data_IF_174393795298
#
_entry.id   IF_174393795298
#
_cell.length_a   1.000
_cell.length_b   1.000
_cell.length_c   1.000
_cell.angle_alpha   90.00
_cell.angle_beta   90.00
_cell.angle_gamma   90.00
#
_symmetry.space_group_name_H-M   'P 1'
#
loop_
_entity.id
_entity.type
_entity.pdbx_description
1 polymer ?
#
# COMPACT_ATOMS: atom_id res chain seq x y z
N UNK A 1 -13.18 33.10 -17.69
CA UNK A 1 -13.24 31.49 -17.09
C UNK A 1 -13.51 31.79 -15.90
N UNK A 2 -12.98 32.63 -14.56
CA UNK A 2 -13.41 33.33 -13.22
C UNK A 2 -14.69 33.70 -13.24
N UNK A 3 -15.19 34.28 -14.00
CA UNK A 3 -16.74 35.48 -13.95
C UNK A 3 -17.92 34.71 -14.07
N UNK A 4 -17.68 33.28 -14.44
CA UNK A 4 -19.15 33.04 -15.11
C UNK A 4 -19.11 31.09 -14.66
N UNK A 5 -18.28 30.74 -13.44
CA UNK A 5 -18.88 29.73 -12.39
C UNK A 5 -18.36 29.88 -11.40
N UNK A 6 -19.28 28.97 -10.25
CA UNK A 6 -18.55 28.60 -8.92
C UNK A 6 -17.41 27.22 -8.78
N UNK A 7 -18.02 26.45 -9.24
CA UNK A 7 -17.06 25.39 -9.80
C UNK A 7 -16.58 24.62 -11.15
N UNK A 8 -15.55 23.90 -11.19
CA UNK A 8 -14.78 23.86 -12.31
C UNK A 8 -14.64 22.05 -11.94
N UNK A 9 -15.37 21.22 -12.11
CA UNK A 9 -15.69 19.99 -12.30
C UNK A 9 -14.72 19.26 -13.33
N UNK A 10 -14.39 18.25 -13.39
CA UNK A 10 -13.98 17.95 -14.81
C UNK A 10 -14.08 17.60 -15.77
N UNK A 11 -15.73 17.75 -16.28
CA UNK A 11 -16.36 17.97 -17.55
C UNK A 11 -16.21 19.10 -18.21
N UNK A 12 -16.38 20.25 -17.02
CA UNK A 12 -16.42 22.02 -17.22
C UNK A 12 -14.69 22.28 -17.41
N UNK A 13 -13.65 20.84 -16.86
CA UNK A 13 -12.77 21.78 -17.76
C UNK A 13 -11.98 21.08 -19.06
N UNK A 14 -12.49 19.59 -19.37
CA UNK A 14 -12.70 19.18 -20.48
C UNK A 14 -13.18 20.04 -21.61
N UNK A 15 -14.21 20.82 -21.15
CA UNK A 15 -15.40 21.16 -22.03
C UNK A 15 -13.94 22.72 -22.42
N UNK A 16 -13.74 23.77 -21.21
CA UNK A 16 -12.63 24.71 -22.08
C UNK A 16 -11.57 24.33 -22.56
N UNK A 17 -10.95 23.14 -22.24
CA UNK A 17 -9.69 22.77 -22.90
C UNK A 17 -9.78 22.30 -24.14
N UNK A 18 -10.86 21.87 -24.26
CA UNK A 18 -11.51 21.54 -26.19
C UNK A 18 -11.36 23.02 -26.70
N UNK A 19 -12.24 24.17 -26.41
CA UNK A 19 -12.84 25.19 -26.66
C UNK A 19 -11.39 26.36 -26.56
N UNK A 20 -10.67 26.03 -26.19
CA UNK A 20 -9.53 27.01 -26.07
C UNK A 20 -7.90 26.43 -26.56
N UNK A 21 -7.87 24.88 -27.12
CA UNK A 21 -7.00 23.69 -27.67
C UNK A 21 -6.18 24.18 -26.54
N UNK A 22 -6.07 23.90 -25.61
CA UNK A 22 -5.16 23.85 -24.61
C UNK A 22 -5.53 22.34 -23.23
N UNK A 23 -4.03 21.85 -23.15
CA UNK A 23 -3.87 20.72 -22.41
C UNK A 23 -4.68 20.70 -20.99
N UNK A 24 -5.40 19.54 -20.73
CA UNK A 24 -6.56 19.94 -19.60
C UNK A 24 -6.29 19.58 -18.21
N UNK A 25 -4.69 18.87 -18.25
CA UNK A 25 -4.07 19.24 -17.27
C UNK A 25 -3.03 20.86 -16.97
N UNK A 26 -2.60 21.07 -17.91
CA UNK A 26 -1.93 22.45 -17.42
C UNK A 26 -3.28 23.49 -17.31
N UNK A 27 -4.20 23.51 -18.01
CA UNK A 27 -5.42 24.10 -17.25
C UNK A 27 -5.48 24.62 -15.93
N UNK A 28 -5.86 23.22 -15.07
CA UNK A 28 -5.87 22.52 -13.76
C UNK A 28 -4.77 23.58 -13.00
N UNK A 29 -3.94 23.00 -13.30
CA UNK A 29 -2.38 23.85 -12.64
C UNK A 29 -2.17 25.16 -12.89
N UNK A 30 -3.06 25.98 -13.86
CA UNK A 30 -2.88 26.94 -13.65
C UNK A 30 -3.98 27.98 -13.04
N UNK A 31 -5.29 26.82 -13.20
CA UNK A 31 -6.60 27.01 -12.21
C UNK A 31 -6.38 27.08 -10.04
N UNK A 32 -5.12 25.99 -10.42
CA UNK A 32 -4.54 26.12 -8.61
C UNK A 32 -3.50 26.94 -8.01
N UNK A 33 -3.13 27.80 -9.02
CA UNK A 33 -2.62 29.37 -8.65
C UNK A 33 -3.39 30.07 -7.90
N UNK A 34 -4.78 29.73 -8.17
CA UNK A 34 -5.52 31.13 -7.75
C UNK A 34 -6.74 30.30 -6.43
N UNK A 35 -6.02 29.20 -6.06
CA UNK A 35 -6.80 28.77 -5.02
C UNK A 35 -6.45 28.38 -3.18
N UNK A 36 -7.21 29.20 -2.59
CA UNK A 36 -6.41 28.71 -1.13
C UNK A 36 -5.95 27.00 -0.87
N UNK A 37 -6.35 26.67 -1.35
CA UNK A 37 -5.84 24.77 -1.12
C UNK A 37 -6.47 24.11 -2.26
N UNK A 38 -5.51 22.78 -2.28
CA UNK A 38 -5.27 21.93 -3.70
C UNK A 38 -5.16 20.78 -2.56
N UNK A 39 -6.49 19.92 -3.22
CA UNK A 39 -5.71 18.48 -3.06
C UNK A 39 -5.75 17.47 -4.54
N UNK A 40 -4.60 16.76 -3.59
CA UNK A 40 -3.48 15.94 -4.75
C UNK A 40 -3.36 14.63 -4.44
N UNK A 41 -2.56 14.11 -5.61
CA UNK A 41 -1.90 12.85 -4.64
C UNK A 41 -0.64 13.15 -4.19
N UNK A 42 0.30 12.08 -3.69
CA UNK A 42 1.64 12.28 -2.89
C UNK A 42 2.29 12.37 -4.18
N UNK A 43 2.33 11.55 -5.33
CA UNK A 43 2.82 12.26 -6.20
C UNK A 43 3.69 13.39 -6.83
N UNK A 44 1.99 14.72 -6.77
CA UNK A 44 2.57 15.74 -6.86
C UNK A 44 3.44 16.68 -6.02
N UNK A 45 3.83 15.66 -5.11
CA UNK A 45 4.48 16.64 -4.20
C UNK A 45 5.90 15.66 -4.07
N UNK A 46 6.06 14.22 -3.99
CA UNK A 46 6.78 13.80 -3.58
C UNK A 46 7.76 13.07 -4.66
N UNK A 47 7.03 12.59 -5.72
CA UNK A 47 7.79 12.08 -6.51
C UNK A 47 8.74 12.89 -7.20
N UNK A 48 9.74 12.66 -7.34
CA UNK A 48 10.83 13.02 -8.16
C UNK A 48 10.75 13.08 -9.40
N UNK A 49 10.29 12.12 -10.19
CA UNK A 49 9.61 12.64 -11.63
C UNK A 49 8.51 13.15 -11.84
N UNK A 50 7.21 13.25 -11.23
CA UNK A 50 6.32 13.73 -11.29
C UNK A 50 5.63 15.56 -10.41
N UNK A 51 6.36 15.21 -9.25
CA UNK A 51 6.08 16.70 -8.22
C UNK A 51 5.94 18.04 -9.18
N UNK A 52 4.99 18.70 -8.96
CA UNK A 52 4.74 19.57 -9.56
C UNK A 52 5.53 20.98 -9.22
N UNK A 53 6.73 20.69 -10.66
CA UNK A 53 7.46 21.70 -10.69
C UNK A 53 7.38 23.30 -10.58
N UNK A 54 6.30 23.62 -11.09
CA UNK A 54 5.47 25.04 -10.93
C UNK A 54 5.50 25.44 -9.36
N UNK A 55 5.07 24.57 -8.44
CA UNK A 55 4.98 24.56 -7.22
C UNK A 55 6.06 24.43 -6.52
N UNK A 56 6.88 23.41 -6.53
CA UNK A 56 8.03 22.87 -6.00
C UNK A 56 9.60 22.95 -6.67
N UNK A 57 9.51 23.33 -7.61
CA UNK A 57 10.56 23.45 -8.69
C UNK A 57 11.92 23.89 -7.93
N UNK A 58 13.39 23.89 -8.04
CA UNK A 58 14.53 24.89 -8.13
C UNK A 58 14.06 25.72 -7.57
N UNK A 59 14.89 25.82 -6.49
CA UNK A 59 14.73 27.86 -5.27
C UNK A 59 13.31 28.25 -5.42
N UNK A 60 12.00 27.84 -5.39
CA UNK A 60 10.62 27.96 -5.06
C UNK A 60 10.44 27.24 -3.86
N UNK A 61 9.80 28.18 -3.00
CA UNK A 61 9.52 27.75 -1.89
C UNK A 61 8.08 28.42 -1.49
N UNK A 62 6.92 27.99 -0.85
CA UNK A 62 6.04 28.92 -0.64
C UNK A 62 5.33 28.81 0.96
N UNK A 63 4.71 29.33 1.25
CA UNK A 63 3.60 29.39 2.30
C UNK A 63 2.92 28.02 2.58
N UNK A 64 3.26 27.13 2.04
CA UNK A 64 2.07 26.07 1.66
C UNK A 64 2.65 25.16 3.02
N UNK A 65 1.21 24.91 3.63
CA UNK A 65 1.09 23.90 4.59
C UNK A 65 0.61 22.16 4.19
N UNK A 66 1.30 21.30 4.00
CA UNK A 66 1.06 20.05 4.27
C UNK A 66 0.18 19.17 5.07
N UNK A 67 -0.34 19.08 4.53
CA UNK A 67 -1.79 18.02 5.63
C UNK A 67 -1.64 16.93 4.64
N UNK A 68 -1.35 15.51 5.34
CA UNK A 68 -0.91 14.24 4.96
C UNK A 68 -1.47 13.27 5.11
N UNK A 69 -2.88 13.07 4.39
CA UNK A 69 -3.55 11.89 5.27
C UNK A 69 -3.29 10.87 4.62
N UNK A 70 -3.54 9.46 5.33
CA UNK A 70 -3.11 8.09 5.75
C UNK A 70 -1.77 8.05 5.01
N UNK A 71 -1.35 8.74 5.77
CA UNK A 71 0.30 9.24 6.13
C UNK A 71 0.56 7.66 6.61
N UNK A 72 0.44 6.69 6.96
CA UNK A 72 0.86 5.50 6.90
C UNK A 72 1.46 5.10 5.75
N UNK A 73 0.32 5.33 4.49
CA UNK A 73 0.75 4.58 3.15
C UNK A 73 1.61 5.06 2.20
N UNK A 74 2.42 6.50 2.81
CA UNK A 74 3.51 7.25 2.38
C UNK A 74 4.69 6.63 2.66
N UNK A 75 5.08 5.69 3.48
CA UNK A 75 5.83 5.37 3.72
C UNK A 75 6.66 4.07 2.77
N UNK A 76 5.59 3.76 2.37
CA UNK A 76 5.75 2.37 1.11
C UNK A 76 5.75 3.07 -0.29
N UNK A 77 4.75 4.12 -0.32
CA UNK A 77 4.99 4.72 -1.31
C UNK A 77 6.23 5.46 -1.53
N UNK A 78 6.81 6.37 -0.89
CA UNK A 78 7.95 6.59 -0.34
C UNK A 78 8.82 5.77 -0.92
N UNK A 79 9.25 4.75 -0.37
CA UNK A 79 10.17 3.50 -0.93
C UNK A 79 10.09 3.39 -2.22
N UNK A 80 8.64 3.14 -3.31
CA UNK A 80 8.69 2.67 -4.43
C UNK A 80 9.45 3.98 -5.08
N UNK A 81 9.08 5.67 -4.60
CA UNK A 81 9.13 6.62 -5.82
C UNK A 81 10.24 6.82 -5.70
N UNK A 82 11.49 6.56 -4.72
CA UNK A 82 13.07 6.43 -4.41
C UNK A 82 13.86 5.26 -4.49
N UNK A 83 13.39 4.61 -5.07
CA UNK A 83 14.00 3.19 -5.83
C UNK A 83 13.95 3.33 -7.06
N UNK A 84 14.65 2.40 -8.08
CA UNK A 84 14.72 1.95 -9.41
C UNK A 84 15.56 0.85 -9.34
N UNK A 85 15.22 0.66 -10.28
CA UNK A 85 15.89 -0.71 -11.07
C UNK A 85 16.45 -0.49 -12.39
N UNK A 86 17.30 -1.48 -12.83
CA UNK A 86 17.85 -2.21 -14.43
C UNK A 86 17.42 -3.25 -14.34
N UNK A 87 16.66 -4.07 -15.06
CA UNK A 87 16.57 -5.51 -15.29
C UNK A 87 17.38 -5.76 -17.18
N UNK A 88 18.35 -6.53 -17.14
CA UNK A 88 19.06 -6.74 -18.02
C UNK A 88 18.19 -7.22 -19.25
N UNK A 89 17.08 -7.85 -19.07
CA UNK A 89 15.91 -8.32 -20.08
C UNK A 89 15.59 -7.20 -20.75
N UNK A 90 15.38 -6.06 -19.88
CA UNK A 90 15.13 -4.83 -20.79
C UNK A 90 15.93 -4.14 -21.47
N UNK A 91 17.28 -4.22 -20.76
CA UNK A 91 18.64 -3.91 -21.67
C UNK A 91 18.59 -4.65 -23.22
N UNK A 92 18.60 -5.75 -23.02
CA UNK A 92 18.39 -6.50 -23.96
C UNK A 92 17.44 -6.47 -25.27
N UNK A 93 16.30 -5.98 -24.59
CA UNK A 93 15.05 -5.83 -25.47
C UNK A 93 15.43 -4.72 -26.12
N UNK A 94 15.67 -3.26 -25.40
CA UNK A 94 16.04 -2.22 -25.79
C UNK A 94 17.35 -1.84 -27.12
N UNK A 95 18.53 -3.44 -27.01
CA UNK A 95 19.61 -3.13 -27.76
C UNK A 95 18.92 -3.46 -28.90
N UNK A 96 18.02 -4.34 -28.93
CA UNK A 96 17.29 -5.32 -30.36
C UNK A 96 16.75 -3.81 -30.72
N UNK A 97 16.04 -3.61 -30.47
CA UNK A 97 14.93 -2.04 -30.88
C UNK A 97 15.79 -1.09 -31.33
N UNK A 98 16.90 -0.74 -30.64
CA UNK A 98 17.99 0.71 -30.95
C UNK A 98 18.30 -0.30 -32.19
N UNK A 99 18.46 -0.83 -32.53
CA UNK A 99 19.71 -1.64 -33.80
C UNK A 99 19.12 -0.65 -34.99
N UNK A 100 17.59 -0.34 -35.29
CA UNK A 100 17.28 -0.09 -36.48
C UNK A 100 17.71 1.77 -36.72
N UNK A 101 17.72 2.00 -35.24
CA UNK A 101 17.97 3.39 -34.92
C UNK A 101 19.35 4.10 -34.76
N UNK A 102 19.71 3.68 -34.18
CA UNK A 102 21.70 4.13 -33.89
C UNK A 102 22.43 3.21 -33.41
N UNK A 103 23.47 2.88 -33.65
CA UNK A 103 24.63 2.34 -33.60
C UNK A 103 25.17 2.58 -32.22
N UNK A 104 25.50 4.29 -32.03
CA UNK A 104 25.91 4.38 -30.49
C UNK A 104 25.19 3.85 -29.72
N UNK A 105 23.93 3.79 -30.14
CA UNK A 105 22.74 3.19 -28.89
C UNK A 105 23.19 2.19 -28.59
N UNK A 106 23.34 1.31 -29.26
CA UNK A 106 23.48 -0.39 -29.71
C UNK A 106 24.68 -0.37 -28.47
N UNK A 107 26.18 0.08 -29.24
CA UNK A 107 27.01 -0.06 -28.56
C UNK A 107 27.03 0.35 -26.82
N UNK A 108 26.45 1.42 -26.64
CA UNK A 108 26.64 1.53 -25.24
C UNK A 108 25.50 0.70 -24.50
N UNK A 109 24.40 0.19 -25.22
CA UNK A 109 23.15 -0.83 -24.80
C UNK A 109 24.40 -2.35 -24.61
N UNK A 110 24.76 -2.25 -25.22
CA UNK A 110 26.34 -3.44 -25.19
C UNK A 110 26.89 -3.55 -24.06
N UNK A 111 27.69 -2.05 -23.51
CA UNK A 111 28.01 -2.16 -22.37
C UNK A 111 27.38 -2.07 -20.72
N UNK A 112 26.49 -2.08 -20.89
CA UNK A 112 25.83 -2.18 -19.74
C UNK A 112 25.27 -3.78 -19.72
N UNK A 113 24.74 -4.06 -20.65
CA UNK A 113 24.92 -5.22 -20.70
C UNK A 113 25.52 -6.49 -20.01
N UNK A 114 26.82 -5.85 -20.84
CA UNK A 114 28.30 -6.91 -20.37
C UNK A 114 28.34 -6.66 -18.79
N UNK A 115 28.29 -5.66 -17.98
CA UNK A 115 28.31 -5.20 -16.99
C UNK A 115 27.61 -6.06 -15.86
N UNK A 116 25.92 -6.01 -16.37
CA UNK A 116 25.12 -6.69 -15.89
C UNK A 116 24.98 -8.13 -16.13
N UNK A 117 25.60 -8.81 -16.85
CA UNK A 117 26.12 -10.40 -17.04
C UNK A 117 27.11 -10.38 -16.02
N UNK A 118 28.33 -9.49 -15.60
CA UNK A 118 29.18 -10.42 -14.83
C UNK A 118 28.67 -10.24 -13.70
N UNK A 119 27.77 -9.40 -13.25
CA UNK A 119 27.02 -9.05 -11.72
C UNK A 119 25.94 -10.62 -11.53
N UNK A 120 25.43 -11.18 -13.04
CA UNK A 120 24.34 -12.39 -12.96
C UNK A 120 25.40 -13.54 -12.71
N UNK A 121 26.57 -13.71 -12.93
CA UNK A 121 27.34 -15.05 -12.95
C UNK A 121 27.58 -15.02 -11.33
N UNK A 122 27.50 -13.95 -10.45
CA UNK A 122 28.12 -13.57 -8.92
C UNK A 122 26.79 -14.06 -8.19
N UNK A 123 25.68 -13.72 -8.22
CA UNK A 123 24.92 -13.34 -7.99
C UNK A 123 24.30 -15.09 -7.70
N UNK A 124 23.89 -14.94 -5.98
CA UNK A 124 23.11 -16.06 -6.11
C UNK A 124 21.30 -15.99 -6.04
N UNK A 125 20.65 -16.40 -4.90
CA UNK A 125 19.28 -15.59 -4.86
C UNK A 125 19.17 -14.22 -4.71
N UNK A 126 20.57 -13.18 -4.07
CA UNK A 126 20.34 -11.88 -3.67
C UNK A 126 21.89 -11.61 -3.80
N UNK A 127 22.06 -10.78 -3.97
CA UNK A 127 23.77 -9.94 -3.84
C UNK A 127 23.52 -8.59 -3.26
N UNK A 128 24.08 -8.06 -1.92
CA UNK A 128 24.06 -6.59 -1.72
C UNK A 128 25.59 -6.15 -2.43
N UNK A 129 25.55 -5.17 -2.40
CA UNK A 129 26.37 -4.37 -3.85
C UNK A 129 26.71 -3.11 -2.48
N UNK A 130 28.00 -2.40 -2.78
CA UNK A 130 28.55 -1.65 -2.18
C UNK A 130 28.18 0.15 -2.59
N UNK A 131 27.92 -0.36 -3.92
CA UNK A 131 27.78 0.99 -5.00
C UNK A 131 27.27 -0.14 -6.46
N UNK A 132 26.75 0.73 -7.06
CA UNK A 132 26.13 0.58 -8.93
C UNK A 132 27.18 0.15 -9.58
N UNK A 133 28.48 0.33 -9.35
CA UNK A 133 29.76 0.37 -10.21
C UNK A 133 29.53 1.20 -11.02
N UNK A 134 30.44 0.61 -12.29
CA UNK A 134 30.09 1.19 -13.66
C UNK A 134 28.60 1.60 -14.25
N UNK A 135 28.09 0.46 -14.32
CA UNK A 135 26.62 0.57 -14.52
C UNK A 135 26.39 2.10 -14.57
N UNK A 136 26.30 2.55 -13.72
CA UNK A 136 25.71 4.21 -13.68
C UNK A 136 26.37 4.77 -15.10
N UNK A 137 27.95 5.04 -15.04
CA UNK A 137 28.53 5.55 -15.90
C UNK A 137 27.91 5.26 -17.41
N UNK A 138 27.76 3.90 -17.32
CA UNK A 138 27.28 3.51 -18.64
C UNK A 138 25.94 3.76 -19.74
N UNK A 139 25.07 3.47 -17.95
CA UNK A 139 23.91 4.11 -18.74
C UNK A 139 24.00 5.70 -18.31
N UNK A 140 24.35 6.67 -18.12
CA UNK A 140 24.43 7.93 -18.82
C UNK A 140 25.14 7.99 -20.28
N UNK A 141 25.64 7.42 -20.79
CA UNK A 141 26.03 7.01 -22.07
C UNK A 141 24.92 6.40 -22.82
N UNK A 142 24.05 5.69 -21.77
CA UNK A 142 22.87 5.19 -22.73
C UNK A 142 22.28 6.53 -22.54
N UNK A 143 21.71 7.35 -21.90
CA UNK A 143 20.24 8.64 -21.67
C UNK A 143 21.28 9.67 -22.66
N UNK A 144 22.89 9.81 -22.43
CA UNK A 144 23.05 10.76 -23.77
C UNK A 144 23.01 10.12 -25.39
N UNK A 145 23.48 8.82 -25.12
CA UNK A 145 22.51 8.65 -27.16
C UNK A 145 21.41 8.53 -27.38
N UNK A 146 20.21 8.42 -26.20
CA UNK A 146 19.17 8.22 -26.44
C UNK A 146 18.58 9.65 -26.64
N UNK A 147 18.87 10.63 -25.64
CA UNK A 147 17.91 12.27 -26.35
C UNK A 147 19.03 12.51 -27.67
N UNK A 148 20.16 12.41 -28.04
CA UNK A 148 20.79 12.60 -29.40
C UNK A 148 19.62 11.93 -30.33
N UNK A 149 19.53 10.57 -30.35
CA UNK A 149 18.06 9.82 -31.19
C UNK A 149 16.60 10.43 -31.09
N UNK A 150 16.24 11.08 -29.94
CA UNK A 150 15.37 11.97 -29.72
C UNK A 150 15.00 12.99 -30.48
N UNK A 151 16.74 13.79 -30.29
CA UNK A 151 16.26 15.06 -31.15
C UNK A 151 16.90 14.51 -32.56
N UNK A 152 16.99 13.83 -33.07
CA UNK A 152 17.73 13.72 -34.48
C UNK A 152 16.37 13.32 -35.00
N UNK A 153 15.13 12.60 -34.68
CA UNK A 153 13.99 11.70 -34.96
C UNK A 153 13.05 12.85 -35.42
N UNK A 154 13.21 14.20 -34.89
CA UNK A 154 12.43 15.45 -35.48
C UNK A 154 10.36 15.19 -35.60
N UNK A 155 10.56 14.51 -34.35
CA UNK A 155 8.99 14.21 -34.24
C UNK A 155 8.76 12.99 -34.67
N UNK A 156 9.24 11.85 -35.41
CA UNK A 156 9.46 10.88 -35.80
C UNK A 156 9.02 9.63 -34.04
N UNK A 157 7.78 9.52 -33.87
CA UNK A 157 7.92 8.33 -32.87
C UNK A 157 8.65 7.02 -32.90
N UNK A 158 9.63 7.12 -31.39
CA UNK A 158 9.93 5.77 -31.35
C UNK A 158 9.14 4.34 -30.55
N UNK A 159 9.24 3.65 -31.16
CA UNK A 159 8.37 2.27 -30.22
C UNK A 159 8.31 2.43 -28.93
N UNK A 160 6.86 2.27 -28.40
CA UNK A 160 6.91 2.47 -27.06
C UNK A 160 7.85 2.05 -25.63
N UNK A 161 8.28 0.58 -26.13
CA UNK A 161 9.52 0.10 -25.42
C UNK A 161 10.46 0.86 -25.14
N UNK A 162 10.96 0.83 -26.07
CA UNK A 162 12.32 2.14 -26.29
C UNK A 162 12.45 3.48 -25.40
N UNK A 163 10.80 3.49 -25.59
CA UNK A 163 10.58 5.34 -24.92
C UNK A 163 10.40 4.76 -23.03
N UNK A 164 9.79 4.04 -22.83
CA UNK A 164 9.83 2.73 -21.64
C UNK A 164 10.62 3.12 -21.01
N UNK A 165 11.64 2.28 -21.60
CA UNK A 165 13.18 2.33 -21.55
C UNK A 165 13.89 3.41 -21.23
N UNK A 166 13.87 4.45 -22.11
CA UNK A 166 14.24 5.41 -21.39
C UNK A 166 13.90 6.60 -20.18
N UNK A 167 12.42 6.19 -20.01
CA UNK A 167 12.24 6.33 -18.77
C UNK A 167 12.57 6.03 -17.53
N UNK A 168 12.91 4.75 -17.50
CA UNK A 168 13.31 3.67 -16.78
C UNK A 168 15.02 4.46 -16.44
N UNK A 169 16.20 4.42 -17.62
CA UNK A 169 16.88 4.61 -17.85
C UNK A 169 17.36 6.47 -17.02
N UNK A 170 16.41 7.34 -17.19
CA UNK A 170 16.01 8.46 -16.37
C UNK A 170 15.83 8.66 -15.40
N UNK A 171 14.68 7.49 -14.46
CA UNK A 171 14.70 7.36 -13.03
C UNK A 171 15.57 6.70 -12.31
N UNK A 172 16.35 5.82 -13.29
CA UNK A 172 17.65 5.19 -12.46
C UNK A 172 19.16 6.16 -11.93
N UNK A 173 18.87 6.85 -12.95
CA UNK A 173 19.46 8.12 -13.14
C UNK A 173 19.55 8.79 -11.79
N UNK A 174 18.29 9.70 -11.58
CA UNK A 174 17.36 10.60 -10.74
C UNK A 174 17.85 9.46 -9.53
N UNK A 175 17.57 8.47 -9.29
CA UNK A 175 17.76 7.47 -7.84
C UNK A 175 19.26 7.29 -7.76
N UNK A 176 19.92 7.21 -8.45
CA UNK A 176 21.44 6.88 -8.30
C UNK A 176 21.86 7.88 -7.87
N UNK A 177 21.93 9.49 -8.13
CA UNK A 177 22.48 10.51 -7.33
C UNK A 177 21.57 10.88 -5.72
N UNK A 178 20.46 10.32 -5.55
CA UNK A 178 20.40 10.69 -4.08
C UNK A 178 20.81 9.29 -3.55
N UNK A 179 21.41 8.20 -3.82
CA UNK A 179 22.41 7.23 -2.71
C UNK A 179 22.87 7.79 -1.89
N UNK A 180 22.59 7.24 -0.43
CA UNK A 180 22.97 7.90 0.74
C UNK A 180 23.26 6.47 1.51
N UNK A 181 23.15 6.15 3.14
CA UNK A 181 23.39 5.33 4.17
C UNK A 181 21.08 5.02 4.13
N UNK A 182 20.84 5.42 3.80
CA UNK A 182 19.48 5.25 3.58
C UNK A 182 18.88 3.99 2.21
N UNK A 183 19.99 3.91 1.55
CA UNK A 183 19.44 2.70 0.56
C UNK A 183 20.27 1.32 0.94
N UNK A 184 20.11 1.04 -0.19
CA UNK A 184 20.34 -0.83 0.00
C UNK A 184 20.64 -0.77 -1.57
N UNK A 185 21.97 -0.93 -2.17
CA UNK A 185 22.04 -1.57 -3.63
C UNK A 185 22.20 -3.42 -3.72
N UNK A 186 21.34 -3.76 -4.16
CA UNK A 186 21.52 -4.96 -4.74
C UNK A 186 21.36 -5.90 -6.27
N UNK A 187 21.60 -7.09 -6.06
CA UNK A 187 21.04 -8.08 -7.47
C UNK A 187 20.46 -8.97 -6.82
N UNK A 188 19.35 -9.19 -7.82
CA UNK A 188 18.39 -10.49 -7.87
C UNK A 188 18.45 -11.51 -9.23
N UNK A 189 18.16 -12.14 -9.30
CA UNK A 189 17.42 -12.93 -10.22
C UNK A 189 15.89 -12.81 -10.53
N UNK A 190 15.47 -12.04 -11.79
CA UNK A 190 14.47 -11.75 -12.26
C UNK A 190 13.72 -12.79 -12.69
N UNK A 191 12.29 -12.87 -12.74
CA UNK A 191 11.70 -14.02 -13.43
C UNK A 191 11.43 -14.63 -14.76
N UNK A 192 12.60 -13.75 -15.80
CA UNK A 192 13.28 -14.10 -16.71
C UNK A 192 14.06 -14.71 -16.74
N UNK A 193 15.04 -15.14 -16.02
CA UNK A 193 16.30 -15.39 -15.07
C UNK A 193 17.30 -15.05 -16.00
N UNK A 194 17.40 -13.71 -15.74
CA UNK A 194 18.20 -12.38 -15.90
C UNK A 194 18.51 -11.75 -14.59
N UNK A 195 19.80 -11.49 -14.50
CA UNK A 195 19.76 -10.33 -13.29
C UNK A 195 18.82 -8.84 -13.62
N UNK A 196 18.88 -8.44 -11.98
CA UNK A 196 18.05 -7.16 -11.49
C UNK A 196 19.09 -6.33 -10.75
N UNK A 197 19.62 -5.27 -11.33
CA UNK A 197 20.15 -4.27 -10.20
C UNK A 197 19.10 -3.44 -9.63
N UNK A 198 18.99 -3.41 -8.37
CA UNK A 198 18.09 -2.13 -7.63
C UNK A 198 18.37 -1.38 -6.80
N UNK A 199 18.45 -0.07 -7.05
CA UNK A 199 18.80 1.25 -5.63
C UNK A 199 17.57 0.65 -5.11
N UNK A 200 17.46 0.25 -4.26
CA UNK A 200 16.61 0.24 -3.09
C UNK A 200 16.57 1.37 -1.74
N UNK A 201 15.59 2.28 -2.02
CA UNK A 201 15.25 3.22 -0.86
C UNK A 201 14.48 2.05 0.35
N UNK A 202 15.39 1.79 1.65
CA UNK A 202 14.67 1.27 2.88
C UNK A 202 14.32 2.69 3.88
N UNK A 203 14.28 3.88 3.91
CA UNK A 203 14.10 4.61 4.86
C UNK A 203 13.90 6.19 3.89
N UNK A 204 12.76 6.48 3.63
CA UNK A 204 12.46 7.42 2.57
C UNK A 204 12.51 8.71 3.36
N UNK A 205 12.68 8.85 4.63
CA UNK A 205 12.62 10.01 5.51
C UNK A 205 13.07 11.46 5.40
N UNK A 206 14.51 11.19 4.30
CA UNK A 206 15.17 11.91 4.01
C UNK A 206 14.69 12.90 2.57
N UNK A 207 13.93 11.70 2.11
CA UNK A 207 13.95 12.35 0.59
C UNK A 207 12.49 13.26 0.72
N UNK A 208 11.73 12.47 1.60
CA UNK A 208 10.19 13.08 1.91
C UNK A 208 10.69 14.13 2.81
N UNK A 209 11.46 14.62 3.92
CA UNK A 209 11.90 15.58 4.32
C UNK A 209 12.43 16.44 3.40
N UNK A 210 13.32 16.52 2.69
CA UNK A 210 13.60 17.85 1.70
C UNK A 210 12.87 18.30 0.73
N UNK A 211 11.51 17.35 0.12
CA UNK A 211 10.32 17.98 0.10
C UNK A 211 9.77 18.94 0.47
N UNK A 212 9.66 18.45 1.64
CA UNK A 212 8.79 19.37 2.77
C UNK A 212 9.38 20.79 3.24
N UNK A 213 10.45 20.69 3.03
CA UNK A 213 11.28 21.66 3.32
C UNK A 213 10.74 23.11 2.12
N UNK A 214 9.91 22.68 1.17
CA UNK A 214 9.55 23.82 0.56
C UNK A 214 8.27 24.25 0.90
N UNK A 215 7.67 23.94 1.94
CA UNK A 215 6.34 25.00 2.58
C UNK A 215 7.06 25.21 4.15
N UNK A 216 6.03 25.61 5.04
CA UNK A 216 6.53 26.07 6.28
C UNK A 216 6.20 25.45 7.09
N UNK A 217 5.53 24.32 7.30
CA UNK A 217 4.73 22.87 8.15
C UNK A 217 4.34 21.79 7.20
N UNK A 218 4.14 20.51 8.26
CA UNK A 218 3.66 19.13 7.24
C UNK A 218 2.87 19.24 9.20
N UNK A 219 1.60 18.06 8.46
CA UNK A 219 0.99 17.38 9.37
C UNK A 219 0.54 16.08 8.77
N UNK A 220 1.24 15.00 9.06
CA UNK A 220 0.30 13.76 8.47
C UNK A 220 -0.54 13.02 9.84
N UNK A 221 -1.39 12.57 9.22
CA UNK A 221 -2.50 12.22 9.91
C UNK A 221 -2.86 10.87 9.01
N UNK A 222 -3.50 9.85 10.06
CA UNK A 222 -4.15 8.52 10.12
C UNK A 222 -4.77 7.99 10.95
N UNK A 223 -5.87 6.82 10.99
CA UNK A 223 -6.01 6.65 11.98
C UNK A 223 -5.22 5.46 12.81
N UNK A 224 -4.22 5.25 11.81
CA UNK A 224 -3.64 3.97 11.90
C UNK A 224 -1.59 4.07 12.55
N UNK A 225 -1.42 5.23 12.37
CA UNK A 225 0.24 5.75 12.64
C UNK A 225 0.58 4.89 14.17
N UNK A 226 0.70 3.76 13.85
CA UNK A 226 0.88 2.87 15.04
C UNK A 226 1.68 1.61 14.71
N UNK A 227 3.12 1.65 15.58
CA UNK A 227 3.40 2.66 16.55
C UNK A 227 3.86 3.77 16.02
N UNK A 228 3.88 5.28 16.94
CA UNK A 228 4.17 6.50 16.13
C UNK A 228 5.58 6.24 15.99
N UNK A 229 6.20 6.08 17.07
CA UNK A 229 8.12 6.03 16.48
C UNK A 229 8.26 5.44 15.30
N UNK A 230 7.63 4.52 15.01
CA UNK A 230 7.87 3.85 13.73
C UNK A 230 7.53 4.29 12.85
N UNK A 231 6.78 4.77 12.16
CA UNK A 231 6.06 6.39 11.31
C UNK A 231 7.18 7.68 11.44
N UNK A 232 7.13 8.11 12.81
CA UNK A 232 8.39 8.99 12.46
C UNK A 232 9.41 8.91 11.85
N UNK A 233 10.00 7.61 12.31
CA UNK A 233 11.55 7.50 11.85
C UNK A 233 11.43 7.42 10.66
N UNK A 234 10.16 6.83 9.87
CA UNK A 234 10.22 6.73 8.45
C UNK A 234 9.76 7.92 7.66
N UNK A 235 8.94 8.90 8.22
CA UNK A 235 8.49 10.31 7.87
C UNK A 235 9.14 11.37 7.71
N UNK A 236 10.23 11.49 9.01
CA UNK A 236 10.50 12.48 9.57
C UNK A 236 12.45 12.38 9.95
N UNK A 237 13.02 13.37 9.61
CA UNK A 237 14.56 13.34 10.44
C UNK A 237 14.76 14.06 11.00
N UNK A 238 13.42 14.77 11.90
CA UNK A 238 13.77 15.95 12.69
C UNK A 238 13.61 15.23 13.49
N UNK A 239 13.73 15.57 14.80
CA UNK A 239 14.09 14.55 16.29
C UNK A 239 13.02 15.44 17.06
N UNK A 240 12.99 16.92 17.03
CA UNK A 240 11.78 17.69 17.72
C UNK A 240 10.22 17.93 16.73
N UNK A 241 9.99 16.71 15.91
CA UNK A 241 8.71 16.67 15.34
C UNK A 241 8.06 15.83 16.89
N UNK A 242 6.83 16.01 16.85
CA UNK A 242 6.04 15.15 18.29
C UNK A 242 5.02 14.62 17.67
N UNK A 243 5.07 13.41 18.01
CA UNK A 243 3.11 12.84 17.75
C UNK A 243 2.30 13.64 18.52
N UNK A 244 1.05 13.57 18.36
CA UNK A 244 0.04 13.67 19.35
C UNK A 244 -1.28 12.83 18.94
N UNK A 245 -1.49 11.78 19.86
CA UNK A 245 -2.77 10.61 19.47
C UNK A 245 -4.19 11.68 19.96
N UNK A 246 -4.86 11.11 19.11
CA UNK A 246 -6.69 11.96 19.07
C UNK A 246 -7.37 10.73 19.71
N UNK A 247 -8.15 10.90 20.58
CA UNK A 247 -8.97 9.61 20.80
C UNK A 247 -9.54 9.38 20.06
N UNK A 248 -10.48 8.48 20.06
CA UNK A 248 -11.57 8.06 19.01
C UNK A 248 -12.67 8.48 19.55
N UNK A 249 -13.60 9.28 18.79
CA UNK A 249 -14.72 9.82 19.08
C UNK A 249 -15.88 8.56 18.43
N UNK A 250 -16.03 7.78 18.59
CA UNK A 250 -16.70 6.46 18.74
C UNK A 250 -16.64 5.32 20.22
N UNK A 251 -17.97 5.34 20.68
CA UNK A 251 -18.29 4.94 22.12
C UNK A 251 -17.59 3.60 22.05
N UNK A 252 -17.27 2.59 23.24
CA UNK A 252 -16.25 1.50 23.60
C UNK A 252 -17.93 0.56 23.50
N UNK A 253 -18.92 0.93 23.75
CA UNK A 253 -20.21 0.10 24.18
C UNK A 253 -20.72 -0.47 22.84
N UNK A 254 -20.65 0.76 21.63
CA UNK A 254 -21.26 0.51 20.38
C UNK A 254 -20.11 -0.94 19.63
N UNK A 255 -19.05 -1.43 20.31
CA UNK A 255 -18.59 -2.52 19.94
C UNK A 255 -17.88 -3.62 20.67
N UNK A 256 -17.46 -4.88 20.04
CA UNK A 256 -17.19 -5.31 20.53
C UNK A 256 -16.15 -6.33 19.71
N UNK A 257 -14.75 -6.29 20.36
CA UNK A 257 -13.73 -6.96 19.81
C UNK A 257 -12.95 -8.06 21.02
N UNK A 258 -12.85 -9.44 20.33
CA UNK A 258 -12.48 -10.42 20.52
C UNK A 258 -11.25 -10.97 19.75
N UNK A 259 -10.85 -11.51 20.43
CA UNK A 259 -9.71 -12.24 20.51
C UNK A 259 -9.39 -13.91 20.10
N UNK A 260 -9.53 -14.61 19.19
CA UNK A 260 -9.46 -16.23 19.60
C UNK A 260 -8.28 -16.39 19.76
N UNK A 261 -8.02 -17.30 20.76
CA UNK A 261 -6.70 -17.86 21.54
C UNK A 261 -6.39 -19.46 20.79
N UNK A 262 -7.20 -20.01 20.29
CA UNK A 262 -7.36 -21.58 19.69
C UNK A 262 -6.92 -21.62 18.82
N UNK A 263 -7.05 -20.51 17.86
CA UNK A 263 -6.95 -20.60 16.61
C UNK A 263 -5.25 -19.96 15.56
N UNK A 264 -5.21 -20.59 14.45
CA UNK A 264 -3.56 -20.20 14.28
C UNK A 264 -3.48 -20.10 12.47
N UNK A 265 -3.01 -18.65 12.28
CA UNK A 265 -2.85 -18.65 10.94
C UNK A 265 -1.54 -18.99 10.65
N UNK A 266 -0.86 -19.66 10.95
CA UNK A 266 0.76 -19.67 10.77
C UNK A 266 1.31 -20.96 10.11
N UNK A 267 1.67 -20.23 8.66
CA UNK A 267 1.82 -21.46 7.93
C UNK A 267 2.18 -23.01 7.91
N UNK A 268 2.87 -23.22 9.28
CA UNK A 268 3.13 -24.35 9.30
C UNK A 268 1.78 -25.37 10.32
N UNK A 269 1.21 -24.47 10.53
CA UNK A 269 -0.08 -25.05 11.24
C UNK A 269 -1.51 -24.98 9.97
N UNK A 270 -1.50 -24.51 8.78
CA UNK A 270 -2.32 -24.83 8.30
C UNK A 270 -2.79 -25.95 7.54
N UNK A 271 -3.92 -26.03 7.48
CA UNK A 271 -4.39 -27.75 7.50
C UNK A 271 -5.93 -27.53 7.65
N UNK A 272 -6.67 -28.91 7.56
CA UNK A 272 -8.20 -28.80 7.59
C UNK A 272 -8.58 -28.64 8.87
N UNK A 273 -8.02 -29.32 9.93
CA UNK A 273 -7.91 -28.96 11.56
C UNK A 273 -8.49 -27.42 11.60
N UNK A 274 -7.08 -26.38 11.16
CA UNK A 274 -7.64 -24.91 11.56
C UNK A 274 -8.29 -24.31 10.64
N UNK A 275 -8.62 -24.75 9.55
CA UNK A 275 -9.83 -24.16 8.66
C UNK A 275 -11.00 -24.24 8.90
N UNK A 276 -11.40 -25.49 10.04
CA UNK A 276 -12.41 -25.81 10.35
C UNK A 276 -12.63 -25.14 11.59
N UNK A 277 -11.65 -24.91 12.54
CA UNK A 277 -12.11 -24.04 13.67
C UNK A 277 -12.09 -22.40 13.20
N UNK A 278 -11.65 -22.04 11.93
CA UNK A 278 -11.60 -20.61 11.38
C UNK A 278 -13.40 -20.49 11.03
N UNK A 279 -13.22 -21.13 10.13
CA UNK A 279 -14.74 -21.66 9.66
C UNK A 279 -15.69 -21.46 10.32
N UNK A 280 -15.58 -22.73 11.33
CA UNK A 280 -16.71 -22.20 12.43
C UNK A 280 -16.40 -21.23 13.69
N UNK A 281 -15.59 -20.56 14.17
CA UNK A 281 -15.63 -19.40 14.31
C UNK A 281 -16.35 -18.31 13.40
N UNK A 282 -16.20 -18.11 11.76
CA UNK A 282 -17.15 -17.54 10.86
C UNK A 282 -18.00 -17.55 11.18
N UNK A 283 -18.57 -19.09 11.07
CA UNK A 283 -20.39 -19.48 11.37
C UNK A 283 -20.83 -18.81 12.79
N UNK A 284 -20.49 -19.34 14.05
CA UNK A 284 -20.61 -19.07 14.97
C UNK A 284 -21.06 -16.89 15.20
N UNK A 285 -19.62 -16.41 14.37
CA UNK A 285 -20.35 -15.42 14.53
C UNK A 285 -21.34 -14.51 13.92
N UNK A 286 -21.54 -15.02 12.42
CA UNK A 286 -22.28 -14.50 11.84
C UNK A 286 -23.68 -14.97 12.19
N UNK A 287 -24.12 -16.47 12.97
CA UNK A 287 -25.19 -16.89 13.52
C UNK A 287 -25.47 -16.31 15.05
N UNK A 288 -24.90 -15.09 15.36
CA UNK A 288 -25.28 -14.84 16.79
C UNK A 288 -26.03 -13.41 16.47
N UNK A 289 -26.01 -13.14 15.11
CA UNK A 289 -27.01 -11.64 14.60
C UNK A 289 -27.22 -12.00 12.81
N UNK A 290 -28.29 -11.75 12.57
CA UNK A 290 -28.62 -11.45 11.15
C UNK A 290 -27.96 -9.77 10.20
N UNK A 291 -26.97 -9.51 9.49
CA UNK A 291 -26.71 -8.55 8.71
C UNK A 291 -25.46 -9.10 7.65
N UNK A 292 -24.57 -7.70 7.87
CA UNK A 292 -23.24 -7.96 6.80
C UNK A 292 -22.09 -8.09 7.35
N UNK A 293 -21.27 -9.40 6.80
CA UNK A 293 -19.61 -9.47 7.47
C UNK A 293 -18.92 -9.46 6.69
N UNK A 294 -17.76 -8.65 6.91
CA UNK A 294 -16.77 -9.23 6.34
C UNK A 294 -16.02 -10.22 6.98
N UNK A 295 -15.04 -11.04 5.97
CA UNK A 295 -13.79 -11.45 6.49
C UNK A 295 -12.71 -11.49 5.50
N UNK A 296 -11.51 -10.88 6.83
CA UNK A 296 -10.31 -10.30 6.27
C UNK A 296 -9.56 -11.85 6.25
N UNK A 297 -8.64 -12.00 4.88
CA UNK A 297 -7.31 -13.43 5.24
C UNK A 297 -6.28 -12.40 4.64
N UNK A 298 -5.07 -13.36 4.94
CA UNK A 298 -3.67 -12.68 4.73
C UNK A 298 -3.17 -12.88 2.90
N UNK A 299 -3.93 -13.71 2.37
CA UNK A 299 -3.84 -14.64 0.50
C UNK A 299 -5.26 -15.16 0.44
N UNK A 300 -5.07 -14.84 -0.89
CA UNK A 300 -6.32 -15.64 -1.40
C UNK A 300 -6.55 -16.85 -1.43
N UNK A 301 -5.39 -17.92 -1.30
CA UNK A 301 -4.96 -19.12 -1.29
C UNK A 301 -5.90 -19.55 0.10
N UNK A 302 -5.06 -19.02 0.89
CA UNK A 302 -6.33 -18.99 2.51
C UNK A 302 -7.39 -18.77 2.73
N UNK A 303 -8.26 -17.74 1.93
CA UNK A 303 -9.22 -17.76 1.81
C UNK A 303 -10.17 -18.02 1.39
N UNK A 304 -9.84 -18.66 0.27
CA UNK A 304 -10.07 -20.11 -0.46
C UNK A 304 -10.57 -21.77 0.05
N UNK A 305 -9.13 -21.79 0.36
CA UNK A 305 -9.13 -22.71 1.41
C UNK A 305 -10.58 -23.70 2.87
N UNK A 306 -10.15 -21.80 3.67
CA UNK A 306 -11.54 -21.68 4.51
C UNK A 306 -12.64 -22.07 3.89
N UNK A 307 -13.03 -21.19 2.81
CA UNK A 307 -14.09 -20.75 2.52
C UNK A 307 -14.90 -21.81 2.04
N UNK A 308 -13.75 -22.97 1.19
CA UNK A 308 -14.15 -24.22 0.76
C UNK A 308 -14.74 -25.01 2.29
N UNK A 309 -14.01 -24.94 2.78
CA UNK A 309 -14.32 -25.43 4.48
C UNK A 309 -15.96 -24.84 5.07
N UNK A 310 -16.05 -23.74 5.12
CA UNK A 310 -16.82 -23.17 5.54
C UNK A 310 -18.49 -23.51 4.84
N UNK A 311 -18.00 -23.72 3.21
CA UNK A 311 -19.67 -23.83 2.48
C UNK A 311 -19.68 -25.25 2.58
N UNK A 312 -18.88 -26.22 2.97
CA UNK A 312 -19.32 -27.60 3.14
C UNK A 312 -19.56 -27.78 4.18
N UNK A 313 -19.83 -26.93 5.02
CA UNK A 313 -19.91 -27.37 6.32
C UNK A 313 -20.59 -26.87 7.23
N UNK A 314 -20.83 -25.37 7.06
CA UNK A 314 -21.47 -24.37 7.50
C UNK A 314 -22.01 -23.36 6.96
N UNK A 315 -22.72 -24.03 5.43
CA UNK A 315 -23.63 -23.08 4.95
C UNK A 315 -25.25 -23.36 5.48
N UNK A 316 -25.45 -22.25 5.47
CA UNK A 316 -27.08 -22.30 5.88
C UNK A 316 -27.94 -21.48 4.93
N UNK A 317 -29.01 -21.90 4.53
CA UNK A 317 -29.80 -21.08 2.97
C UNK A 317 -29.85 -19.75 3.31
N UNK A 318 -29.78 -18.50 4.70
CA UNK A 318 -30.29 -17.17 5.21
C UNK A 318 -29.26 -16.71 5.45
N UNK A 319 -27.89 -17.15 4.70
CA UNK A 319 -26.70 -16.89 4.31
C UNK A 319 -26.18 -16.83 3.21
N UNK A 320 -25.63 -15.94 2.48
CA UNK A 320 -24.91 -15.62 1.20
C UNK A 320 -23.32 -15.09 1.46
N UNK A 321 -22.40 -16.04 0.36
CA UNK A 321 -20.99 -15.92 0.92
C UNK A 321 -20.64 -15.10 -0.78
N UNK A 322 -19.96 -14.36 -0.69
CA UNK A 322 -19.20 -13.55 -1.99
C UNK A 322 -17.99 -13.87 -1.84
N UNK A 323 -17.15 -13.83 -2.43
CA UNK A 323 -15.72 -13.89 -2.58
C UNK A 323 -14.70 -12.82 -3.58
N UNK A 324 -13.58 -11.95 -3.11
CA UNK A 324 -12.94 -11.36 -3.63
C UNK A 324 -12.14 -12.40 -4.79
N UNK A 325 -11.78 -12.39 -5.90
CA UNK A 325 -11.42 -12.60 -6.91
C UNK A 325 -9.85 -12.01 -7.34
N UNK A 326 -8.62 -12.48 -7.53
CA UNK A 326 -7.74 -11.89 -8.15
C UNK A 326 -7.82 -11.28 -9.29
N UNK A 327 -7.75 -9.70 -9.28
CA UNK A 327 -7.54 -8.55 -10.79
C UNK A 327 -8.71 -8.62 -11.37
N UNK A 328 -9.49 -8.47 -10.18
CA UNK A 328 -10.87 -7.90 -10.09
C UNK A 328 -10.48 -6.37 -11.17
N UNK A 329 -11.24 -6.38 -11.25
CA UNK A 329 -11.53 -4.94 -12.36
C UNK A 329 -12.60 -3.69 -11.47
N UNK A 330 -12.18 -2.86 -12.07
CA UNK A 330 -13.08 -1.65 -11.15
C UNK A 330 -14.48 -1.70 -10.86
N UNK A 331 -15.24 -2.36 -11.91
CA UNK A 331 -16.96 -2.05 -12.39
C UNK A 331 -17.07 -3.34 -11.06
N UNK A 332 -16.01 -4.43 -11.12
CA UNK A 332 -16.19 -5.56 -10.25
C UNK A 332 -15.96 -5.89 -9.03
N UNK A 333 -15.34 -4.54 -8.58
CA UNK A 333 -15.69 -3.87 -7.27
C UNK A 333 -16.35 -3.47 -6.46
N UNK A 334 -16.85 -2.35 -7.79
CA UNK A 334 -18.37 -1.06 -7.08
C UNK A 334 -19.73 -2.23 -7.36
N UNK A 335 -19.49 -3.38 -7.77
CA UNK A 335 -20.67 -4.70 -7.96
C UNK A 335 -20.22 -5.42 -6.42
N UNK A 336 -19.28 -5.77 -6.48
CA UNK A 336 -19.31 -6.63 -4.85
C UNK A 336 -19.57 -5.83 -3.66
N UNK A 337 -19.41 -4.22 -3.79
CA UNK A 337 -19.52 -3.33 -2.50
C UNK A 337 -21.06 -3.28 -2.62
N UNK A 338 -21.90 -2.50 -3.83
CA UNK A 338 -23.08 -2.42 -3.68
C UNK A 338 -23.79 -3.55 -3.34
N UNK A 339 -23.27 -4.58 -3.42
CA UNK A 339 -23.98 -6.26 -2.87
C UNK A 339 -24.06 -6.06 -0.88
N UNK A 340 -23.51 -5.29 -0.53
CA UNK A 340 -23.44 -4.32 1.30
C UNK A 340 -24.75 -4.09 1.68
N UNK A 341 -24.51 -3.27 -0.20
CA UNK A 341 -25.89 -1.75 0.15
C UNK A 341 -27.42 -2.73 -0.18
N UNK A 342 -27.53 -3.24 -1.09
CA UNK A 342 -29.02 -4.14 -1.74
C UNK A 342 -28.90 -5.35 -0.91
N UNK A 343 -28.13 -6.17 -0.21
CA UNK A 343 -28.50 -7.33 0.37
C UNK A 343 -29.66 -7.63 1.70
N UNK A 344 -31.04 -8.03 1.43
CA UNK A 344 -32.21 -8.24 2.00
C UNK A 344 -32.12 -9.57 2.91
N UNK A 345 -30.81 -10.48 3.21
CA UNK A 345 -30.51 -10.85 4.38
C UNK A 345 -29.18 -10.61 5.04
N UNK A 346 -28.16 -11.95 4.92
CA UNK A 346 -27.36 -12.08 6.03
C UNK A 346 -25.97 -12.48 4.90
N UNK A 347 -25.05 -11.43 4.51
CA UNK A 347 -24.25 -11.30 3.49
C UNK A 347 -22.56 -11.74 4.31
N UNK A 348 -21.64 -12.23 3.46
CA UNK A 348 -20.43 -12.59 4.14
C UNK A 348 -19.60 -12.26 3.13
N UNK A 349 -18.72 -11.43 2.80
CA UNK A 349 -17.93 -11.14 1.79
C UNK A 349 -16.62 -11.57 2.37
N UNK A 350 -15.88 -12.71 1.90
CA UNK A 350 -14.73 -12.79 1.97
C UNK A 350 -13.39 -12.06 1.12
N UNK A 351 -12.47 -11.54 2.03
CA UNK A 351 -11.67 -10.45 1.28
C UNK A 351 -10.07 -10.65 1.91
N UNK A 352 -9.28 -10.83 1.03
CA UNK A 352 -7.74 -10.32 1.29
C UNK A 352 -7.69 -9.35 1.81
N UNK A 353 -6.46 -9.01 3.20
CA UNK A 353 -6.37 -7.89 3.77
C UNK A 353 -5.21 -6.91 2.77
N UNK A 354 -5.11 -5.77 2.73
CA UNK A 354 -4.30 -4.90 2.19
C UNK A 354 -4.77 -4.81 0.70
N UNK A 355 -5.69 -5.22 0.60
CA UNK A 355 -6.57 -4.79 -1.06
C UNK A 355 -7.84 -4.12 -1.21
N UNK A 356 -8.54 -3.62 -1.83
CA UNK A 356 -9.42 -2.71 -2.11
C UNK A 356 -10.15 -2.46 -1.51
N UNK A 357 -10.54 -3.31 -0.75
CA UNK A 357 -12.17 -3.96 0.44
C UNK A 357 -11.42 -3.48 2.01
N UNK A 358 -9.72 -3.75 1.72
CA UNK A 358 -9.58 -2.62 2.93
C UNK A 358 -9.23 -1.46 3.14
N UNK A 359 -9.48 -0.88 2.13
CA UNK A 359 -9.41 0.41 1.80
C UNK A 359 -10.33 0.81 1.54
N UNK A 360 -10.66 2.48 1.46
CA UNK A 360 -11.47 3.00 0.55
C UNK A 360 -12.89 2.68 0.34
N UNK A 361 -13.50 2.03 1.05
CA UNK A 361 -15.08 1.30 0.86
C UNK A 361 -15.48 2.26 2.75
N UNK A 362 -16.57 2.11 2.31
CA UNK A 362 -17.40 3.34 3.06
C UNK A 362 -19.19 2.19 3.44
N UNK A 363 -18.67 1.38 3.99
CA UNK A 363 -19.95 0.96 4.39
C UNK A 363 -20.74 0.96 5.87
N UNK A 364 -21.28 2.35 5.90
CA UNK A 364 -21.53 2.72 7.20
C UNK A 364 -23.52 1.65 7.92
N UNK A 365 -23.71 2.01 8.89
CA UNK A 365 -24.82 1.66 9.76
C UNK A 365 -24.87 -0.28 9.79
N UNK A 366 -26.17 -0.33 9.16
CA UNK A 366 -26.62 -1.95 8.99
C UNK A 366 -25.63 -2.57 7.90
N UNK A 367 -25.03 -1.51 6.59
CA UNK A 367 -24.22 -2.30 5.80
C UNK A 367 -23.27 -3.00 5.87
N UNK A 368 -22.38 -2.77 7.09
CA UNK A 368 -21.51 -4.23 7.86
C UNK A 368 -21.30 -3.91 9.54
N UNK A 369 -21.61 -4.83 9.89
CA UNK A 369 -22.29 -5.20 11.24
C UNK A 369 -21.09 -6.26 12.13
N UNK A 370 -19.89 -6.48 11.13
CA UNK A 370 -18.94 -7.00 11.94
C UNK A 370 -17.81 -7.62 10.53
N UNK A 371 -16.55 -7.99 11.11
CA UNK A 371 -15.50 -7.89 10.57
C UNK A 371 -14.36 -9.30 11.23
N UNK A 372 -14.28 -9.77 10.41
CA UNK A 372 -13.20 -11.19 11.27
C UNK A 372 -11.95 -11.05 10.61
N UNK A 373 -11.08 -10.79 11.15
CA UNK A 373 -9.49 -10.79 10.66
C UNK A 373 -8.67 -11.98 10.81
N UNK A 374 -8.31 -12.72 10.08
CA UNK A 374 -8.01 -14.30 9.85
C UNK A 374 -6.00 -13.98 9.92
N UNK A 375 -5.88 -14.13 10.92
CA UNK A 375 -4.16 -13.68 10.87
C UNK A 375 -3.64 -12.49 11.38
N UNK A 376 -2.19 -12.27 11.58
CA UNK A 376 -1.33 -10.95 11.81
C UNK A 376 -1.18 -9.83 10.45
N UNK A 377 -2.01 -10.37 9.24
CA UNK A 377 -1.76 -9.33 8.38
C UNK A 377 0.24 -9.57 7.45
N UNK A 378 0.80 -10.56 8.47
CA UNK A 378 2.13 -10.13 8.00
C UNK A 378 2.41 -10.50 6.12
N UNK A 379 3.35 -9.78 5.90
CA UNK A 379 3.47 -9.62 4.11
C UNK A 379 4.73 -11.05 4.03
N UNK A 380 4.11 -11.40 2.76
CA UNK A 380 5.01 -12.57 2.11
C UNK A 380 6.34 -11.97 2.59
N UNK A 381 7.34 -13.16 2.73
CA UNK A 381 8.48 -13.24 2.26
C UNK A 381 8.84 -12.89 1.30
N UNK A 382 10.37 -12.51 0.98
CA UNK A 382 11.10 -11.59 -0.47
C UNK A 382 12.22 -10.93 -0.03
N UNK A 383 13.13 -10.69 -1.07
CA UNK A 383 13.96 -10.19 -0.71
C UNK A 383 14.17 -8.78 -0.58
N UNK A 384 13.43 -7.75 -0.50
CA UNK A 384 13.19 -6.85 -0.20
C UNK A 384 13.10 -6.84 1.53
N UNK A 385 11.65 -7.27 2.48
CA UNK A 385 11.60 -7.34 3.14
C UNK A 385 12.58 -8.02 3.90
N UNK A 386 14.11 -8.64 3.69
CA UNK A 386 14.90 -9.51 4.29
C UNK A 386 15.47 -8.53 4.11
N UNK A 387 15.81 -7.69 3.18
CA UNK A 387 16.57 -6.83 3.30
C UNK A 387 16.41 -4.95 4.16
N UNK A 388 15.22 -5.03 4.37
CA UNK A 388 14.68 -4.02 5.35
C UNK A 388 14.84 -4.82 6.97
N UNK A 389 14.52 -6.11 6.74
CA UNK A 389 14.86 -6.76 8.19
C UNK A 389 16.57 -6.35 8.70
N UNK A 390 17.24 -6.74 7.92
CA UNK A 390 18.65 -6.90 7.91
C UNK A 390 19.00 -5.79 8.28
N UNK A 391 18.66 -4.23 7.18
CA UNK A 391 19.24 -3.03 7.57
C UNK A 391 18.75 -2.91 8.98
N UNK A 392 17.54 -3.02 9.26
CA UNK A 392 17.14 -2.31 10.75
C UNK A 392 17.93 -3.11 11.91
N UNK A 393 17.96 -4.29 11.98
CA UNK A 393 18.41 -4.86 12.61
C UNK A 393 20.31 -4.77 13.14
N UNK A 394 20.59 -4.38 12.02
CA UNK A 394 22.35 -3.42 12.00
C UNK A 394 22.07 -1.96 12.63
N UNK A 395 20.78 -1.66 12.07
CA UNK A 395 20.60 -0.25 13.17
C UNK A 395 20.24 -0.44 14.91
N UNK A 396 20.20 -1.37 15.31
CA UNK A 396 20.06 -1.50 16.86
C UNK A 396 18.12 -1.91 17.05
N UNK A 397 17.59 -1.77 15.71
CA UNK A 397 16.02 -1.66 15.87
C UNK A 397 15.68 -3.48 16.05
N UNK A 398 14.42 -3.95 16.19
CA UNK A 398 13.50 -5.81 15.79
C UNK A 398 13.47 -4.88 14.12
N UNK A 399 14.41 -5.70 13.47
CA UNK A 399 14.31 -5.63 11.96
C UNK A 399 12.76 -6.41 11.23
N UNK A 400 12.29 -7.50 12.25
CA UNK A 400 11.02 -8.20 12.25
C UNK A 400 9.96 -7.15 12.47
N UNK A 401 10.01 -6.74 13.32
CA UNK A 401 9.06 -5.17 13.72
C UNK A 401 8.86 -4.71 12.45
N UNK A 402 9.80 -4.07 12.11
CA UNK A 402 10.01 -2.82 10.93
C UNK A 402 9.72 -3.79 9.47
N UNK A 403 9.77 -4.79 9.23
CA UNK A 403 9.98 -5.25 7.98
C UNK A 403 8.51 -6.67 7.76
N UNK A 404 7.96 -6.74 8.76
CA UNK A 404 6.46 -7.62 8.93
C UNK A 404 5.63 -7.52 9.75
N UNK A 405 6.22 -7.09 11.29
CA UNK A 405 4.93 -7.02 12.38
C UNK A 405 4.44 -5.47 12.26
N UNK A 406 4.46 -3.96 12.10
CA UNK A 406 4.20 -3.44 12.32
C UNK A 406 3.34 -3.26 10.45
N UNK A 407 3.84 -3.59 9.54
CA UNK A 407 3.00 -3.77 8.39
C UNK A 407 2.14 -4.48 8.39
N UNK A 408 2.05 -5.38 8.78
CA UNK A 408 0.92 -6.35 9.23
C UNK A 408 -0.04 -5.99 10.05
N UNK A 409 0.29 -5.20 11.34
CA UNK A 409 -0.70 -4.78 11.95
C UNK A 409 -1.31 -3.65 11.56
N UNK A 410 -0.82 -2.61 10.73
CA UNK A 410 -1.43 -1.40 9.81
C UNK A 410 -2.41 -2.39 9.04
N UNK A 411 -2.64 -3.31 8.30
CA UNK A 411 -3.42 -3.84 7.79
C UNK A 411 -4.71 -4.36 8.70
N UNK A 412 -4.29 -4.90 9.54
CA UNK A 412 -5.20 -5.60 10.79
C UNK A 412 -6.08 -4.39 11.26
N UNK A 413 -5.60 -3.75 11.27
CA UNK A 413 -6.62 -2.07 11.97
C UNK A 413 -6.83 -1.61 11.23
N UNK A 414 -6.68 -1.11 9.94
CA UNK A 414 -7.16 -0.89 8.57
C UNK A 414 -8.42 -1.41 8.43
N UNK A 415 -8.13 -3.23 8.08
CA UNK A 415 -9.50 -3.94 8.29
C UNK A 415 -10.46 -3.91 8.97
N UNK A 416 -9.72 -4.18 10.51
CA UNK A 416 -11.22 -3.39 11.40
C UNK A 416 -11.73 -2.37 11.80
N UNK A 417 -11.26 -1.40 11.43
CA UNK A 417 -11.89 0.18 11.40
C UNK A 417 -12.88 0.10 10.30
N UNK A 418 -12.98 -0.98 9.15
CA UNK A 418 -14.29 -0.66 8.30
C UNK A 418 -15.84 -1.06 9.33
N UNK A 419 -15.94 -1.60 10.51
CA UNK A 419 -17.01 -2.01 11.14
C UNK A 419 -17.62 -0.46 11.92
N UNK A 420 -16.82 0.25 12.38
CA UNK A 420 -17.18 1.69 12.75
C UNK A 420 -16.39 2.94 12.18
N UNK A 421 -17.25 3.32 11.51
CA UNK A 421 -17.30 4.76 10.59
C UNK A 421 -18.14 5.81 11.25
N UNK A 422 -19.35 5.72 11.97
CA UNK A 422 -19.84 7.12 12.47
C UNK A 422 -20.28 6.57 14.06
N UNK A 423 -20.70 7.77 14.84
CA UNK A 423 -21.43 7.55 16.04
C UNK A 423 -22.51 6.90 16.61
N UNK A 424 -23.18 6.42 15.31
CA UNK A 424 -24.15 5.31 15.53
C UNK A 424 -24.01 3.72 15.14
N UNK A 425 -22.77 3.53 14.35
CA UNK A 425 -22.38 2.77 13.90
C UNK A 425 -22.10 1.39 15.49
N UNK A 426 -22.67 0.17 15.40
CA UNK A 426 -22.74 -1.19 15.95
C UNK A 426 -22.42 -2.12 15.43
N UNK A 427 -20.88 -2.74 16.11
CA UNK A 427 -20.48 -4.23 15.60
C UNK A 427 -19.65 -4.78 16.07
N UNK A 428 -19.11 -6.09 15.44
CA UNK A 428 -18.10 -6.62 16.25
C UNK A 428 -16.98 -7.02 15.27
N UNK A 429 -15.71 -7.02 15.72
CA UNK A 429 -14.37 -6.93 15.62
C UNK A 429 -13.85 -8.61 16.13
N UNK A 430 -13.64 -9.53 15.18
CA UNK A 430 -12.86 -10.79 15.65
C UNK A 430 -11.59 -11.03 15.34
N UNK A 431 -10.69 -11.01 16.01
CA UNK A 431 -9.09 -11.29 15.95
C UNK A 431 -8.96 -12.65 15.56
N UNK A 432 -8.54 -13.31 14.40
CA UNK A 432 -8.43 -14.95 14.50
C UNK A 432 -6.67 -15.35 14.35
N UNK A 433 -6.00 -15.23 15.80
CA UNK A 433 -4.93 -15.56 15.75
C UNK A 433 -4.27 -15.59 17.31
N UNK A 434 -3.61 -16.63 17.92
CA UNK A 434 -3.38 -16.65 18.54
C UNK A 434 -2.19 -15.80 19.06
N UNK A 435 -1.59 -15.32 18.42
CA UNK A 435 -0.42 -14.54 18.65
C UNK A 435 -0.90 -12.51 18.69
N UNK A 436 -2.22 -12.16 18.64
CA UNK A 436 -2.71 -11.14 19.31
C UNK A 436 -3.02 -11.22 20.93
N UNK A 437 -2.57 -12.00 21.38
CA UNK A 437 -2.59 -12.30 22.63
C UNK A 437 -0.82 -11.93 23.28
N UNK A 438 0.36 -11.91 22.62
CA UNK A 438 1.62 -11.65 22.70
C UNK A 438 1.72 -10.26 23.03
N UNK A 439 2.83 -10.29 23.57
CA UNK A 439 3.38 -8.99 24.31
C UNK A 439 3.26 -8.15 22.99
N UNK A 440 4.04 -8.93 22.25
CA UNK A 440 4.37 -7.72 21.24
C UNK A 440 3.53 -7.23 20.14
N UNK A 441 2.22 -8.16 20.15
CA UNK A 441 1.30 -7.90 19.66
C UNK A 441 0.59 -6.97 20.09
N UNK A 442 0.32 -6.72 21.35
CA UNK A 442 -1.25 -6.12 22.45
C UNK A 442 -0.37 -4.64 22.57
N UNK A 443 0.80 -4.32 22.29
CA UNK A 443 0.98 -3.35 22.42
C UNK A 443 1.07 -2.06 20.91
N UNK A 444 0.55 -3.03 19.91
CA UNK A 444 0.26 -2.18 18.54
C UNK A 444 -1.25 -1.88 18.24
N UNK A 445 -2.34 -2.53 19.52
CA UNK A 445 -3.52 -1.94 18.97
C UNK A 445 -3.67 -0.43 19.89
N UNK A 446 -4.25 0.09 18.97
CA UNK A 446 -5.17 1.64 19.40
C UNK A 446 -5.23 1.19 21.03
N UNK A 447 -5.09 2.52 22.04
CA UNK A 447 -5.49 2.63 23.40
C UNK A 447 -6.94 2.68 23.68
N UNK A 448 -7.98 2.77 23.01
CA UNK A 448 -9.27 2.04 23.03
C UNK A 448 -9.43 1.06 23.26
N UNK A 449 -8.68 0.28 22.28
CA UNK A 449 -9.23 -1.39 22.39
C UNK A 449 -8.70 -2.10 23.55
N UNK A 450 -8.75 -0.97 24.42
CA UNK A 450 -8.80 -1.60 25.91
C UNK A 450 -9.47 -2.88 26.33
N UNK A 451 -10.66 -2.50 26.20
CA UNK A 451 -11.81 -3.38 26.09
C UNK A 451 -11.99 -4.42 25.65
N UNK A 452 -10.65 -4.74 24.40
CA UNK A 452 -11.03 -6.20 24.32
C UNK A 452 -10.93 -7.15 24.86
N UNK A 453 -11.25 -8.63 24.79
CA UNK A 453 -11.72 -9.86 25.87
C UNK A 453 -11.15 -10.62 24.58
N UNK A 454 -10.60 -11.67 25.38
CA UNK A 454 -10.07 -13.49 24.71
C UNK A 454 -11.66 -13.82 24.67
N UNK A 455 -11.59 -14.67 23.39
CA UNK A 455 -12.35 -15.47 22.96
C UNK A 455 -11.81 -17.22 22.72
N UNK A 456 -12.43 -18.30 22.68
CA UNK A 456 -12.41 -19.88 22.38
C UNK A 456 -13.54 -20.18 21.77
N UNK A 457 -13.75 -21.58 20.74
CA UNK A 457 -14.28 -21.39 19.93
C UNK A 457 -16.33 -22.02 21.23
N UNK A 458 -15.48 -22.45 22.65
CA UNK A 458 -16.44 -22.53 23.61
C UNK A 458 -17.13 -21.67 24.01
N UNK A 459 -16.69 -20.31 24.20
CA UNK A 459 -17.12 -18.75 24.78
C UNK A 459 -17.50 -17.82 23.61
N UNK A 460 -17.24 -18.45 22.77
CA UNK A 460 -17.13 -16.80 21.23
C UNK A 460 -18.78 -16.63 21.55
N UNK A 461 -19.60 -17.53 20.89
CA UNK A 461 -21.23 -17.32 20.95
C UNK A 461 -21.59 -16.68 22.32
N UNK A 462 -21.37 -17.46 23.48
CA UNK A 462 -21.91 -16.38 24.42
C UNK A 462 -21.48 -14.96 24.82
N UNK A 463 -20.37 -14.84 24.29
CA UNK A 463 -19.68 -13.16 24.22
C UNK A 463 -20.37 -12.72 23.41
N UNK A 464 -20.74 -13.12 22.32
CA UNK A 464 -21.27 -12.68 21.17
C UNK A 464 -22.77 -12.20 21.25
N UNK A 465 -23.60 -13.07 22.32
CA UNK A 465 -24.91 -13.13 22.27
C UNK A 465 -25.45 -11.99 23.47
N UNK A 466 -24.05 -12.13 24.58
CA UNK A 466 -23.56 -10.98 25.94
C UNK A 466 -24.10 -9.55 25.24
N UNK A 467 -23.03 -9.13 23.98
CA UNK A 467 -23.05 -8.08 23.32
C UNK A 467 -24.33 -7.29 22.59
N UNK A 468 -25.30 -8.30 22.01
CA UNK A 468 -26.00 -8.12 20.80
C UNK A 468 -27.07 -7.83 21.96
N UNK A 469 -27.84 -8.97 22.78
CA UNK A 469 -28.86 -8.49 23.73
C UNK A 469 -28.40 -7.08 24.29
N UNK A 470 -27.34 -6.61 24.78
CA UNK A 470 -27.05 -5.03 25.34
C UNK A 470 -27.73 -4.16 24.69
N UNK A 471 -26.84 -4.43 23.19
CA UNK A 471 -27.28 -3.18 21.95
C UNK A 471 -28.62 -3.39 22.30
N UNK A 472 -29.09 -4.29 22.06
CA UNK A 472 -30.66 -4.70 21.44
C UNK A 472 -31.72 -3.94 22.89
N UNK A 473 -31.38 -3.88 24.18
CA UNK A 473 -31.79 -2.94 25.35
C UNK A 473 -31.49 -1.70 25.14
N UNK A 474 -30.94 -1.30 24.66
CA UNK A 474 -30.32 0.36 24.28
C UNK A 474 -31.12 1.20 23.56
N UNK A 475 -31.53 0.34 22.57
CA UNK A 475 -32.26 0.97 21.33
C UNK A 475 -33.57 0.95 21.70
#
# INVERSE_FOLDING_TARGET
MWTTQDCYGRETILEYAKKWQVCPFELCLDLAIWVDAVICDYNYVFDPNVYLKRFFGEGTSGGYIFLIDEAHNLVDRGREMYSAFVDRADVLEAKKLAADYSKGLVRALGKVNRQLLALEKDCGDYEILQNPGPVSLSMLQVMGEMDKLLEELHGKELPEQLLDFYFCVRDFLNIDELLDENYVIYTEIGTQGKVILRLFCVNPAANIGSCLEKGKSAVFFSATLLPMDYYRTLLSTRKDDYGIYVPSPFKQEKRCILTGRDVSSRYTRRGYEEYHKIASYIARTVWARKGNYMVFFPSYKFMEDVLEVYENEFSVDWVRCISQTSGMHEQEKEEFIEEFSTSEGTLVGFCVMGGVFSEGIDLMGEKLIGAVIVGTGLPQIGTEREILRQYYDKKGADGFDYAYRYPGMNKVLQSAGRVIRTQEDTGIILLLDERFADHNYRNLFPAEWSDRRNCTLNTVEQQLGEFWNRVCMDK
#
